data_IF_475250176740
#
_entry.id   IF_475250176740
#
_cell.length_a   1.000
_cell.length_b   1.000
_cell.length_c   1.000
_cell.angle_alpha   90.00
_cell.angle_beta   90.00
_cell.angle_gamma   90.00
#
_symmetry.space_group_name_H-M   'P 1'
#
loop_
_entity.id
_entity.type
_entity.pdbx_description
1 polymer ?
#
# COMPACT_ATOMS: atom_id res chain seq x y z
N UNK A 1 11.26 -0.94 5.65
CA UNK A 1 11.55 -1.65 4.02
C UNK A 1 11.72 -0.41 3.42
N UNK A 2 12.76 -0.88 2.62
CA UNK A 2 13.71 0.51 1.56
C UNK A 2 12.32 0.74 0.71
N UNK A 3 12.92 2.13 0.16
CA UNK A 3 11.90 2.46 -0.91
C UNK A 3 11.85 1.62 -2.48
N UNK A 4 12.59 1.72 -2.78
CA UNK A 4 13.37 0.52 -4.13
C UNK A 4 12.64 -1.00 -3.50
N UNK A 5 12.68 -1.34 -2.76
CA UNK A 5 11.60 -2.59 -2.23
C UNK A 5 10.31 -2.22 -2.26
N UNK A 6 10.10 -1.09 -1.95
CA UNK A 6 8.37 -0.97 -1.66
C UNK A 6 7.88 -0.72 -3.17
N UNK A 7 8.53 0.04 -4.04
CA UNK A 7 8.25 0.15 -5.64
C UNK A 7 8.40 -0.94 -6.15
N UNK A 8 9.31 -1.75 -5.75
CA UNK A 8 9.33 -3.37 -6.40
C UNK A 8 8.25 -4.42 -6.07
N UNK A 9 7.71 -4.26 -5.31
CA UNK A 9 6.80 -4.72 -4.45
C UNK A 9 5.31 -4.44 -5.32
N UNK A 10 5.22 -3.29 -4.94
CA UNK A 10 3.81 -2.56 -5.89
C UNK A 10 3.68 -2.49 -7.40
N UNK A 11 4.91 -2.93 -8.13
CA UNK A 11 5.02 -3.26 -9.39
C UNK A 11 4.99 -4.56 -9.61
N UNK A 12 5.69 -5.71 -8.50
CA UNK A 12 4.98 -7.26 -9.21
C UNK A 12 3.46 -7.43 -8.99
N UNK A 13 2.86 -6.62 -7.81
CA UNK A 13 1.57 -6.90 -7.61
C UNK A 13 0.76 -6.59 -8.90
N UNK A 14 0.87 -5.35 -9.41
CA UNK A 14 0.41 -4.48 -10.48
C UNK A 14 0.65 -5.37 -11.95
N UNK A 15 1.75 -5.66 -12.07
CA UNK A 15 2.24 -6.54 -12.97
C UNK A 15 1.45 -8.24 -12.87
N UNK A 16 1.23 -8.10 -11.62
CA UNK A 16 0.78 -9.78 -11.30
C UNK A 16 -0.83 -9.81 -11.73
N UNK A 17 -1.64 -8.80 -11.34
CA UNK A 17 -2.97 -8.35 -11.74
C UNK A 17 -2.93 -8.40 -13.13
N UNK A 18 -2.19 -7.58 -13.63
CA UNK A 18 -2.57 -7.43 -15.24
C UNK A 18 -2.41 -8.66 -15.79
N UNK A 19 -0.98 -9.43 -15.69
CA UNK A 19 -0.72 -10.77 -16.38
C UNK A 19 -2.26 -11.61 -15.77
N UNK A 20 -2.56 -12.23 -14.79
CA UNK A 20 -3.67 -12.66 -14.26
C UNK A 20 -4.90 -12.06 -15.47
N UNK A 21 -5.15 -11.07 -16.01
CA UNK A 21 -6.51 -11.11 -16.39
C UNK A 21 -6.57 -11.59 -17.91
N UNK A 22 -5.07 -11.67 -18.32
CA UNK A 22 -5.43 -12.57 -19.57
C UNK A 22 -5.37 -14.12 -19.74
N UNK A 23 -5.04 -14.50 -18.21
CA UNK A 23 -4.95 -16.02 -18.02
C UNK A 23 -6.73 -16.53 -17.40
N UNK A 24 -7.52 -15.69 -16.93
CA UNK A 24 -8.47 -16.28 -16.04
C UNK A 24 -9.65 -15.42 -16.96
N UNK A 25 -10.46 -16.69 -17.21
CA UNK A 25 -11.71 -16.04 -18.60
C UNK A 25 -12.43 -15.96 -17.68
N UNK A 26 -13.02 -15.89 -16.13
CA UNK A 26 -14.12 -15.78 -15.41
C UNK A 26 -13.90 -14.23 -15.12
N UNK A 27 -14.63 -13.34 -15.46
CA UNK A 27 -14.17 -12.03 -15.11
C UNK A 27 -14.34 -11.58 -12.98
N UNK A 28 -15.75 -12.47 -13.00
CA UNK A 28 -15.70 -12.84 -11.24
C UNK A 28 -14.47 -13.50 -10.52
N UNK A 29 -14.32 -14.54 -11.25
CA UNK A 29 -12.64 -15.20 -9.87
C UNK A 29 -11.65 -14.20 -10.36
N UNK A 30 -11.24 -13.64 -11.39
CA UNK A 30 -10.53 -12.82 -11.74
C UNK A 30 -10.69 -11.13 -10.90
N UNK A 31 -11.82 -11.04 -10.76
CA UNK A 31 -12.14 -9.62 -9.86
C UNK A 31 -12.11 -10.08 -8.33
N UNK A 32 -12.54 -11.14 -7.82
CA UNK A 32 -11.87 -11.54 -6.71
C UNK A 32 -10.41 -11.81 -6.04
N UNK A 33 -9.78 -12.49 -7.14
CA UNK A 33 -8.25 -12.15 -6.65
C UNK A 33 -7.55 -10.83 -6.99
N UNK A 34 -7.84 -10.15 -7.71
CA UNK A 34 -7.98 -8.73 -7.61
C UNK A 34 -8.13 -7.86 -6.56
N UNK A 35 -9.29 -7.89 -6.05
CA UNK A 35 -10.05 -7.18 -4.40
C UNK A 35 -8.32 -7.75 -3.48
N UNK A 36 -8.67 -9.22 -3.28
CA UNK A 36 -7.59 -9.88 -2.71
C UNK A 36 -6.37 -9.33 -2.84
N UNK A 37 -5.73 -9.51 -3.56
CA UNK A 37 -4.52 -8.37 -4.19
C UNK A 37 -4.27 -7.21 -3.62
N UNK A 38 -5.56 -6.12 -3.55
CA UNK A 38 -5.35 -4.95 -3.21
C UNK A 38 -5.82 -4.67 -2.59
N UNK A 39 -6.81 -5.09 -1.52
CA UNK A 39 -7.07 -5.69 -0.06
C UNK A 39 -5.79 -5.45 0.77
N UNK A 40 -4.99 -6.93 0.42
CA UNK A 40 -3.56 -6.97 1.02
C UNK A 40 -2.63 -6.25 0.75
N UNK A 41 -2.40 -5.06 -0.41
CA UNK A 41 -1.20 -4.47 -0.84
C UNK A 41 -1.97 -3.32 0.62
N UNK A 42 -2.86 -2.55 0.56
CA UNK A 42 -3.57 -1.69 1.10
C UNK A 42 -3.22 -1.76 2.39
N UNK A 43 -3.54 -3.05 3.08
CA UNK A 43 -3.42 -3.17 4.69
C UNK A 43 -1.83 -3.82 4.93
N UNK A 44 -1.03 -4.09 4.02
CA UNK A 44 0.23 -3.95 4.16
C UNK A 44 0.83 -2.57 4.26
N UNK A 45 0.59 -1.59 3.10
CA UNK A 45 0.76 -0.11 3.29
C UNK A 45 0.78 0.47 4.33
N UNK A 46 -0.83 0.32 4.94
CA UNK A 46 -1.02 0.84 5.94
C UNK A 46 0.19 0.52 7.15
N UNK A 47 0.52 -0.73 7.23
CA UNK A 47 0.96 -0.88 8.38
C UNK A 47 2.34 -0.30 8.01
N UNK A 48 2.89 -0.46 6.81
CA UNK A 48 4.57 0.21 6.68
C UNK A 48 4.19 1.87 7.02
N UNK A 49 3.29 2.43 6.53
CA UNK A 49 2.83 4.14 7.32
C UNK A 49 2.59 4.01 8.70
N UNK A 50 1.62 3.37 9.38
CA UNK A 50 1.05 3.56 10.53
C UNK A 50 1.93 3.13 11.22
N UNK A 51 2.28 2.07 11.20
CA UNK A 51 3.29 1.31 12.48
C UNK A 51 4.35 1.72 12.68
N UNK A 52 5.15 1.00 10.97
CA UNK A 52 6.28 1.06 11.08
C UNK A 52 7.24 2.34 10.79
N UNK A 53 6.28 3.35 10.54
CA UNK A 53 6.76 5.31 10.29
C UNK A 53 7.65 5.14 9.43
N UNK A 54 7.12 4.15 7.82
CA UNK A 54 8.22 4.40 7.08
C UNK A 54 7.89 5.40 6.30
N UNK A 55 7.89 6.50 6.11
CA UNK A 55 7.48 7.99 5.92
C UNK A 55 8.35 8.19 4.50
N UNK A 56 9.36 7.53 4.49
CA UNK A 56 10.47 7.83 3.09
C UNK A 56 9.72 7.14 1.79
N UNK A 57 8.81 6.43 2.62
CA UNK A 57 8.16 5.55 1.06
C UNK A 57 7.26 6.91 0.52
N UNK A 58 6.53 7.86 1.08
CA UNK A 58 6.34 8.52 0.34
C UNK A 58 6.66 10.08 -0.06
N UNK A 59 7.75 10.62 0.65
CA UNK A 59 8.72 11.21 0.56
C UNK A 59 9.37 11.70 -0.45
N UNK A 60 9.52 9.84 -1.41
CA UNK A 60 10.41 10.74 -2.22
C UNK A 60 12.10 10.30 -1.57
N UNK A 61 12.55 10.53 -0.14
CA UNK A 61 13.45 10.70 -0.03
C UNK A 61 14.89 9.94 -0.52
N UNK A 62 16.01 10.16 -0.79
CA UNK A 62 17.32 9.64 -0.64
C UNK A 62 17.57 9.13 0.88
N UNK A 63 18.44 8.44 1.05
CA UNK A 63 18.98 7.80 2.08
C UNK A 63 19.49 9.24 2.87
N UNK A 64 20.14 9.68 2.33
CA UNK A 64 20.95 11.09 3.48
C UNK A 64 20.20 12.02 3.72
N UNK A 65 18.97 12.60 2.55
CA UNK A 65 17.49 13.34 3.13
C UNK A 65 16.83 12.58 4.22
N UNK A 66 16.94 11.16 4.13
CA UNK A 66 16.16 10.20 5.56
C UNK A 66 16.85 11.17 6.63
N UNK A 67 18.36 10.22 6.75
CA UNK A 67 18.79 10.99 8.22
C UNK A 67 19.05 11.98 8.38
N UNK A 68 18.59 12.79 7.27
CA UNK A 68 19.04 14.34 7.37
C UNK A 68 17.65 15.07 8.06
N UNK A 69 16.62 14.50 7.92
CA UNK A 69 15.26 14.70 8.21
C UNK A 69 14.72 13.62 9.87
N UNK A 70 15.47 12.88 9.89
CA UNK A 70 15.32 12.26 11.16
C UNK A 70 16.14 12.73 12.22
N UNK A 71 17.04 13.32 12.36
CA UNK A 71 17.72 14.93 12.76
C UNK A 71 17.14 16.15 13.03
N UNK A 72 16.39 16.53 12.65
CA UNK A 72 15.45 17.61 12.53
C UNK A 72 13.84 16.94 13.39
N UNK A 73 13.96 17.54 14.76
CA UNK A 73 12.57 17.30 14.97
C UNK A 73 11.33 17.65 14.36
N UNK A 74 11.11 19.11 14.01
CA UNK A 74 9.97 19.59 13.08
C UNK A 74 9.88 18.74 11.93
N UNK A 75 10.85 18.98 11.33
CA UNK A 75 11.02 17.94 9.71
C UNK A 75 9.81 16.94 9.56
N UNK A 76 11.18 15.76 11.07
CA UNK A 76 10.56 14.53 11.03
C UNK A 76 8.96 14.35 11.48
N UNK A 77 8.34 15.33 12.59
CA UNK A 77 6.80 15.29 13.30
C UNK A 77 6.18 15.30 11.27
N UNK A 78 6.52 16.52 10.89
CA UNK A 78 5.78 16.86 9.48
C UNK A 78 5.66 15.50 8.86
N UNK A 79 6.92 14.85 8.89
CA UNK A 79 6.00 13.43 7.93
C UNK A 79 5.70 12.30 8.39
N UNK A 80 5.98 12.12 9.54
CA UNK A 80 5.25 11.17 10.86
C UNK A 80 3.55 11.29 10.51
N UNK A 81 3.25 12.51 10.65
CA UNK A 81 1.89 12.98 10.78
C UNK A 81 1.63 12.76 9.54
N UNK A 82 1.90 12.95 8.32
CA UNK A 82 1.59 12.86 6.94
C UNK A 82 1.61 11.34 6.61
N UNK A 83 2.40 10.58 7.02
CA UNK A 83 2.40 8.86 6.77
C UNK A 83 1.19 8.58 7.70
N UNK A 84 1.04 8.75 8.79
CA UNK A 84 -0.40 8.77 9.57
C UNK A 84 -1.17 8.78 9.09
N UNK A 85 -1.36 9.71 8.22
CA UNK A 85 -2.77 9.78 7.30
C UNK A 85 -2.99 9.51 6.62
N UNK A 86 -1.70 8.74 5.48
CA UNK A 86 -1.65 8.10 4.43
C UNK A 86 -1.75 6.83 4.95
N UNK A 87 -1.46 6.39 6.04
CA UNK A 87 -1.54 4.96 6.44
C UNK A 87 -3.26 4.45 6.97
N UNK A 88 -3.48 5.86 7.65
CA UNK A 88 -5.18 5.73 8.00
C UNK A 88 -6.29 5.26 6.70
N UNK A 89 -6.01 6.22 5.63
CA UNK A 89 -6.39 6.09 4.28
C UNK A 89 -6.55 5.34 3.75
N UNK A 90 -5.24 4.03 3.25
CA UNK A 90 -5.03 3.15 3.03
C UNK A 90 -5.72 2.11 3.76
N UNK A 91 -5.66 2.03 5.24
CA UNK A 91 -6.36 1.19 5.48
C UNK A 91 -8.16 1.37 5.44
N UNK A 92 -8.82 1.91 5.54
CA UNK A 92 -10.20 2.37 5.23
C UNK A 92 -10.21 1.67 3.83
N UNK A 93 -9.31 2.23 3.02
CA UNK A 93 -8.89 1.79 1.64
C UNK A 93 -9.36 0.09 1.41
N UNK A 94 -8.68 -0.47 2.24
CA UNK A 94 -8.01 -1.96 2.38
C UNK A 94 -9.06 -2.56 3.03
N UNK A 95 -10.03 -2.15 4.02
CA UNK A 95 -11.03 -2.96 4.65
C UNK A 95 -12.57 -2.73 4.01
N UNK A 96 -12.85 -1.40 2.90
CA UNK A 96 -13.51 -0.92 2.30
C UNK A 96 -13.43 -1.73 1.01
N UNK A 97 -12.13 -2.38 0.49
CA UNK A 97 -12.24 -3.54 -0.87
C UNK A 97 -12.70 -4.78 -0.58
N UNK A 98 -12.16 -5.10 1.50
CA UNK A 98 -12.94 -6.23 1.73
C UNK A 98 -14.05 -6.54 1.58
N UNK A 99 -14.64 -5.48 2.16
CA UNK A 99 -16.61 -5.15 2.29
C UNK A 99 -16.93 -5.78 0.51
N UNK A 100 -16.02 -4.93 -0.18
CA UNK A 100 -17.03 -5.26 -1.46
C UNK A 100 -16.58 -6.46 -2.24
N UNK A 101 -15.60 -7.11 -1.93
CA UNK A 101 -15.12 -8.76 -1.98
C UNK A 101 -15.95 -9.98 -1.36
N UNK A 102 -16.08 -9.17 -0.23
CA UNK A 102 -17.42 -9.85 1.18
C UNK A 102 -18.78 -9.92 0.13
N UNK A 103 -19.55 -8.39 -0.22
CA UNK A 103 -20.24 -8.23 -0.77
C UNK A 103 -20.68 -9.37 -2.09
N UNK A 104 -19.44 -9.38 -2.90
CA UNK A 104 -19.66 -10.13 -4.60
C UNK A 104 -19.55 -11.42 -4.08
N UNK A 105 -19.24 -12.53 -3.38
CA UNK A 105 -19.18 -13.70 -2.70
C UNK A 105 -20.54 -14.12 -1.81
N UNK A 106 -21.11 -12.89 -1.63
CA UNK A 106 -22.91 -13.32 -0.88
C UNK A 106 -23.62 -13.12 -2.13
N UNK A 107 -23.55 -13.04 -3.77
CA UNK A 107 -24.58 -12.66 -4.91
C UNK A 107 -24.31 -13.86 -5.92
#
# INVERSE_FOLDING_TARGET
MTRKKYIYLAIVIGISIFISYFFISDIREWAVITNVFLASFLIYTSYLLFYKKSYNLLAGMTEEELKKSESDIEIRLKYEKGAKIMGVISFIGGLFVLYILYSSLKL
#
